data_IF_562620880120
#
_entry.id   IF_562620880120
#
_cell.length_a   1.000
_cell.length_b   1.000
_cell.length_c   1.000
_cell.angle_alpha   90.00
_cell.angle_beta   90.00
_cell.angle_gamma   90.00
#
_symmetry.space_group_name_H-M   'P 1'
#
loop_
_entity.id
_entity.type
_entity.pdbx_description
1 polymer ?
#
# COMPACT_ATOMS: atom_id res chain seq x y z
N UNK A 1 8.43 4.40 1.76
CA UNK A 1 8.24 5.80 0.64
C UNK A 1 8.59 6.81 1.48
N UNK A 2 9.01 8.25 0.95
CA UNK A 2 8.86 9.23 1.87
C UNK A 2 7.31 9.47 2.19
N UNK A 3 7.02 10.01 3.89
CA UNK A 3 6.22 10.48 4.20
C UNK A 3 5.98 12.15 3.62
N UNK A 4 5.38 12.18 2.74
CA UNK A 4 4.48 13.73 2.31
C UNK A 4 3.72 14.13 1.85
N UNK A 5 2.69 14.93 1.96
CA UNK A 5 1.75 15.08 0.85
C UNK A 5 1.92 14.71 -0.37
N UNK A 6 0.87 13.51 -0.40
CA UNK A 6 0.84 13.55 -1.74
C UNK A 6 1.59 12.24 -2.04
N UNK A 7 2.30 11.68 -1.01
CA UNK A 7 3.01 10.54 -1.59
C UNK A 7 1.94 9.09 -2.00
N UNK A 8 0.70 9.03 -1.44
CA UNK A 8 -0.17 8.09 -1.48
C UNK A 8 -0.56 8.07 -2.75
N UNK A 9 -1.30 9.31 -3.39
CA UNK A 9 -1.47 9.36 -4.41
C UNK A 9 -0.64 9.27 -5.99
N UNK A 10 0.43 9.74 -5.55
CA UNK A 10 2.02 8.98 -6.60
C UNK A 10 2.32 7.85 -6.70
N UNK A 11 2.09 7.24 -5.46
CA UNK A 11 2.25 5.51 -5.45
C UNK A 11 1.19 5.06 -5.60
N UNK A 12 -0.32 5.18 -6.11
CA UNK A 12 -1.47 4.50 -6.48
C UNK A 12 -0.95 5.08 -8.26
N UNK A 13 -0.18 5.88 -8.75
CA UNK A 13 -0.11 5.89 -9.92
C UNK A 13 1.06 4.74 -10.45
N UNK A 14 2.00 4.60 -9.60
CA UNK A 14 3.61 3.90 -9.77
C UNK A 14 2.74 2.64 -10.04
N UNK A 15 1.66 2.38 -9.32
CA UNK A 15 0.56 0.59 -9.46
C UNK A 15 0.33 0.88 -11.19
N UNK A 16 0.19 1.41 -11.86
CA UNK A 16 -0.25 2.03 -12.71
C UNK A 16 -1.36 0.73 -13.49
N UNK A 17 -2.59 1.27 -13.13
CA UNK A 17 -3.53 0.69 -13.06
C UNK A 17 -3.70 -0.79 -12.64
N UNK A 18 -3.24 -1.24 -11.91
CA UNK A 18 -3.38 -2.44 -11.50
C UNK A 18 -4.74 -2.25 -10.39
N UNK A 19 -5.27 -3.64 -10.45
CA UNK A 19 -6.48 -3.99 -9.16
C UNK A 19 -5.41 -3.85 -7.83
N UNK A 20 -5.80 -3.02 -6.87
CA UNK A 20 -5.47 -2.95 -5.19
C UNK A 20 -6.24 -3.56 -4.66
N UNK A 21 -6.47 -5.19 -4.39
CA UNK A 21 -7.19 -5.45 -3.46
C UNK A 21 -7.60 -5.27 -2.06
N UNK A 22 -6.10 -4.48 -1.02
CA UNK A 22 -5.90 -4.05 -0.06
C UNK A 22 -4.78 -2.88 -0.06
N UNK A 23 -4.80 -2.10 0.68
CA UNK A 23 -4.33 -0.86 1.13
C UNK A 23 -4.32 -0.27 2.49
N UNK A 24 -3.56 -0.86 3.79
CA UNK A 24 -3.11 -0.54 4.85
C UNK A 24 -1.67 0.50 4.96
N UNK A 25 -1.88 1.42 5.80
CA UNK A 25 -1.50 2.67 5.93
C UNK A 25 -1.38 2.83 6.96
N UNK A 26 -0.52 2.99 8.36
CA UNK A 26 -0.71 3.98 10.14
C UNK A 26 0.48 4.83 9.61
N UNK A 27 0.18 6.13 9.94
CA UNK A 27 1.60 6.48 10.55
C UNK A 27 2.25 6.45 11.64
N UNK A 28 3.56 6.55 11.63
CA UNK A 28 4.31 5.78 12.59
C UNK A 28 5.26 6.85 12.93
N UNK A 29 5.29 8.41 12.95
CA UNK A 29 6.25 9.33 13.07
C UNK A 29 7.86 9.25 12.34
N UNK A 30 7.65 8.72 11.55
CA UNK A 30 8.99 8.31 10.63
C UNK A 30 9.33 8.92 9.38
N UNK A 31 10.14 10.07 8.79
CA UNK A 31 10.15 10.79 7.77
C UNK A 31 9.91 9.17 6.23
N UNK A 32 9.49 8.15 6.55
CA UNK A 32 9.08 7.20 5.58
C UNK A 32 7.94 6.29 6.25
N UNK A 33 6.96 6.50 5.04
CA UNK A 33 5.79 5.77 5.01
C UNK A 33 5.88 4.08 4.86
N UNK A 34 5.59 3.31 5.75
CA UNK A 34 5.39 2.03 5.42
C UNK A 34 3.77 1.84 4.89
N UNK A 35 3.66 1.10 4.10
CA UNK A 35 2.26 0.49 3.49
C UNK A 35 2.36 -0.89 2.91
N UNK A 36 1.06 -1.53 3.72
CA UNK A 36 1.19 -3.11 3.45
C UNK A 36 -0.03 -3.01 1.77
N UNK A 37 0.34 -3.40 1.38
CA UNK A 37 -0.35 -3.68 -0.13
C UNK A 37 -0.80 -4.84 -0.82
N UNK A 38 -2.02 -4.88 -1.12
CA UNK A 38 -2.57 -6.48 -1.77
C UNK A 38 -2.42 -5.76 -3.36
N UNK A 39 -1.67 -6.13 -4.28
CA UNK A 39 -2.26 -5.97 -5.79
C UNK A 39 -1.96 -7.29 -6.28
N UNK A 40 -2.90 -7.21 -7.39
CA UNK A 40 -3.14 -8.44 -8.22
C UNK A 40 -2.62 -8.70 -9.08
N UNK A 41 -1.59 -9.60 -9.47
CA UNK A 41 -1.01 -9.67 -10.43
C UNK A 41 -1.52 -11.21 -11.11
N UNK A 42 -1.21 -10.98 -12.58
CA UNK A 42 -1.73 -12.18 -13.78
C UNK A 42 -1.05 -13.32 -14.03
N UNK A 43 0.52 -12.71 -13.44
CA UNK A 43 1.92 -13.84 -13.33
C UNK A 43 3.05 -13.71 -12.31
N UNK A 44 3.79 -14.82 -12.13
CA UNK A 44 5.32 -14.70 -11.60
C UNK A 44 5.82 -13.14 -12.08
N UNK A 45 5.63 -13.82 -13.70
CA UNK A 45 6.89 -12.54 -14.88
C UNK A 45 6.48 -11.24 -14.20
N UNK A 46 5.01 -10.94 -14.54
CA UNK A 46 3.92 -10.29 -13.89
C UNK A 46 4.55 -9.40 -12.68
N UNK A 47 4.59 -10.33 -11.63
CA UNK A 47 4.87 -10.09 -10.26
C UNK A 47 6.06 -9.39 -10.24
N UNK A 48 7.29 -9.65 -10.98
CA UNK A 48 9.00 -9.93 -10.59
C UNK A 48 8.81 -8.25 -11.48
N UNK A 49 8.29 -8.20 -12.76
CA UNK A 49 8.40 -6.96 -13.21
C UNK A 49 7.62 -5.84 -12.65
N UNK A 50 6.85 -5.84 -11.62
CA UNK A 50 6.47 -4.86 -10.77
C UNK A 50 7.11 -4.62 -10.02
N UNK A 51 7.80 -5.69 -9.11
CA UNK A 51 8.97 -4.97 -8.06
C UNK A 51 10.25 -4.53 -8.74
N UNK A 52 10.60 -4.67 -9.65
CA UNK A 52 11.32 -4.41 -10.63
C UNK A 52 11.28 -2.87 -10.79
N UNK A 53 10.45 -2.39 -11.25
CA UNK A 53 9.87 -1.19 -11.84
C UNK A 53 9.34 -0.11 -10.81
N UNK A 54 8.80 -0.71 -9.54
CA UNK A 54 8.73 -0.18 -7.92
C UNK A 54 9.70 0.41 -7.46
N UNK A 55 10.98 -0.71 -7.63
CA UNK A 55 12.51 -0.44 -6.95
C UNK A 55 13.37 0.30 -8.15
N UNK A 56 13.25 0.50 -9.11
CA UNK A 56 13.76 1.38 -10.12
C UNK A 56 13.04 3.10 -9.52
N UNK A 57 11.67 3.16 -9.21
CA UNK A 57 11.15 4.11 -8.60
C UNK A 57 11.61 4.30 -7.02
N UNK A 58 12.79 4.16 -6.55
CA UNK A 58 13.41 4.04 -5.26
C UNK A 58 12.22 3.68 -4.35
N UNK A 59 11.15 3.21 -4.89
CA UNK A 59 10.13 1.89 -3.72
C UNK A 59 11.02 1.18 -3.07
N UNK A 60 11.48 1.06 -1.85
CA UNK A 60 11.57 -0.23 -0.90
C UNK A 60 10.72 -0.91 -1.00
N UNK A 61 10.51 -2.10 -1.72
CA UNK A 61 10.13 -3.35 -1.56
C UNK A 61 10.20 -4.50 -1.00
N UNK A 62 9.19 -4.87 -0.12
CA UNK A 62 9.37 -6.34 0.37
C UNK A 62 8.37 -7.37 0.18
N UNK A 63 8.81 -8.18 -0.85
CA UNK A 63 7.74 -9.41 -1.52
C UNK A 63 7.36 -10.24 -0.44
N UNK A 64 5.78 -10.22 -0.38
CA UNK A 64 5.47 -11.39 0.76
C UNK A 64 4.02 -12.33 -0.04
N UNK A 65 4.73 -12.42 -0.81
CA UNK A 65 3.36 -13.43 -2.02
C UNK A 65 3.62 -14.97 -1.70
N UNK A 66 4.92 -15.11 -0.86
CA UNK A 66 5.04 -16.80 -0.54
C UNK A 66 5.04 -17.00 1.19
N UNK A 67 4.21 -15.81 1.55
CA UNK A 67 4.91 -15.88 3.40
C UNK A 67 3.18 -15.89 3.87
N UNK A 68 3.13 -17.23 3.96
CA UNK A 68 1.77 -17.32 4.51
C UNK A 68 1.34 -16.47 5.79
N UNK A 69 2.45 -16.74 6.85
CA UNK A 69 2.34 -15.67 7.89
C UNK A 69 1.79 -14.23 7.48
N UNK A 70 1.89 -13.34 6.26
CA UNK A 70 1.73 -12.36 6.04
C UNK A 70 0.46 -12.46 5.04
N UNK A 71 -0.25 -13.34 4.73
CA UNK A 71 -1.55 -13.80 3.99
C UNK A 71 -2.06 -13.98 4.93
N UNK A 72 -2.17 -14.99 6.16
CA UNK A 72 -2.76 -15.27 6.93
C UNK A 72 -2.89 -13.96 8.35
N UNK A 73 -1.90 -13.28 9.06
CA UNK A 73 -1.69 -13.27 10.06
C UNK A 73 -1.88 -11.02 9.74
N UNK A 74 -0.52 -10.72 8.82
CA UNK A 74 0.34 -9.55 8.81
C UNK A 74 -1.10 -8.75 8.88
N UNK A 75 -1.96 -9.01 7.73
CA UNK A 75 -3.14 -8.25 6.96
C UNK A 75 -4.33 -7.37 8.71
N UNK A 76 -4.40 -8.26 9.46
CA UNK A 76 -4.72 -8.14 11.10
C UNK A 76 -4.12 -7.20 11.64
N UNK A 77 -2.41 -7.55 11.47
CA UNK A 77 -1.69 -6.68 12.37
C UNK A 77 -1.20 -5.15 12.34
N UNK A 78 -1.70 -4.36 10.82
CA UNK A 78 -1.01 -3.87 10.08
C UNK A 78 -2.12 -2.70 11.42
N UNK A 79 -2.15 -1.24 11.65
CA UNK A 79 -2.44 -0.38 11.83
C UNK A 79 -2.31 -0.11 13.71
N UNK A 80 -1.41 -0.70 13.82
CA UNK A 80 -1.23 -0.30 15.52
C UNK A 80 -1.33 1.28 16.12
N UNK A 81 -0.54 1.32 17.81
CA UNK A 81 -0.62 2.90 18.05
C UNK A 81 0.16 3.76 17.21
N UNK A 82 -0.46 5.00 16.96
CA UNK A 82 -0.07 6.07 16.57
C UNK A 82 1.09 6.57 18.05
N UNK A 83 2.37 7.28 17.40
CA UNK A 83 3.69 7.48 18.46
C UNK A 83 3.47 8.60 19.28
N UNK A 84 2.29 9.27 18.90
CA UNK A 84 1.93 10.88 19.78
C UNK A 84 0.27 10.86 19.43
N UNK A 85 -0.33 11.67 20.37
CA UNK A 85 -1.27 12.58 20.37
C UNK A 85 -1.69 12.97 19.11
N UNK A 86 -1.86 12.52 18.20
CA UNK A 86 -2.51 12.69 16.88
C UNK A 86 -3.98 13.10 16.87
N UNK A 87 -4.47 14.43 17.08
CA UNK A 87 -5.96 15.17 16.53
C UNK A 87 -6.66 14.40 15.29
N UNK A 88 -6.70 12.98 15.42
CA UNK A 88 -7.26 12.33 14.24
C UNK A 88 -8.70 12.35 14.09
N UNK A 89 -10.03 12.19 13.03
CA UNK A 89 -10.79 11.95 12.49
C UNK A 89 -10.90 10.69 12.03
N UNK A 90 -12.12 9.63 11.58
CA UNK A 90 -12.15 8.68 11.38
C UNK A 90 -13.39 9.01 10.45
N UNK A 91 -13.25 8.29 9.48
CA UNK A 91 -14.45 8.24 8.23
C UNK A 91 -14.57 6.88 7.58
N UNK A 92 -15.25 6.33 7.40
CA UNK A 92 -15.38 5.56 6.89
C UNK A 92 -16.48 6.04 5.23
N UNK A 93 -15.60 5.24 3.81
CA UNK A 93 -15.99 5.91 2.45
C UNK A 93 -16.56 4.53 2.13
N UNK A 94 -17.36 4.30 1.19
CA UNK A 94 -17.61 2.77 0.10
C UNK A 94 -17.50 3.49 -1.43
N UNK A 95 -16.94 3.09 -2.17
CA UNK A 95 -17.33 3.15 -3.56
C UNK A 95 -17.49 2.37 -3.96
N UNK A 96 -17.97 2.07 -6.06
CA UNK A 96 -17.93 0.86 -6.38
C UNK A 96 -16.38 0.18 -6.64
N UNK A 97 -16.31 -0.74 -6.99
CA UNK A 97 -14.87 -1.56 -7.01
C UNK A 97 -14.96 -1.27 -8.44
N UNK A 98 -13.97 -0.57 -9.02
CA UNK A 98 -13.09 -0.57 -10.56
C UNK A 98 -12.15 -0.25 -10.46
N UNK A 99 -11.40 -0.97 -11.49
CA UNK A 99 -9.76 -0.20 -12.07
C UNK A 99 -10.11 1.59 -11.64
N UNK A 100 -8.58 1.38 -11.12
CA UNK A 100 -8.24 2.93 -10.82
C UNK A 100 -9.56 3.84 -9.79
N UNK A 101 -10.49 2.71 -9.44
CA UNK A 101 -11.53 3.85 -7.95
C UNK A 101 -10.59 3.66 -6.92
N UNK A 102 -9.24 3.72 -6.46
CA UNK A 102 -8.74 4.20 -5.50
C UNK A 102 -7.99 5.24 -5.39
N UNK A 103 -7.53 5.61 -6.91
CA UNK A 103 -6.65 6.99 -7.74
C UNK A 103 -7.74 7.94 -7.06
N UNK A 104 -8.94 7.83 -7.72
CA UNK A 104 -9.91 8.66 -8.14
C UNK A 104 -10.82 9.29 -7.18
N UNK A 105 -10.62 8.48 -5.87
CA UNK A 105 -11.00 8.81 -3.99
C UNK A 105 -10.16 10.02 -3.89
#
# INVERSE_FOLDING_TARGET
MREEIGSFHKFCGALNGRVISEFNYRYSGENNAQVFVGVKVISDDDRERLIAYLTGLDYRVKDLTESEMAKSHVRYMVGGKAPSHTEEQIFRVQFPEKPGALTHF
#
